data_IF_770384562841
#
_entry.id   IF_770384562841
#
_cell.length_a   1.000
_cell.length_b   1.000
_cell.length_c   1.000
_cell.angle_alpha   90.00
_cell.angle_beta   90.00
_cell.angle_gamma   90.00
#
_symmetry.space_group_name_H-M   'P 1'
#
loop_
_entity.id
_entity.type
_entity.pdbx_description
1 polymer ?
#
# COMPACT_ATOMS: atom_id res chain seq x y z
N UNK A 1 24.06 18.96 0.32
CA UNK A 1 24.42 19.40 -0.66
C UNK A 1 24.57 18.01 -1.61
N UNK A 2 23.61 17.62 -2.83
CA UNK A 2 23.87 16.31 -3.23
C UNK A 2 25.38 16.00 -4.57
N UNK A 3 26.25 15.60 -4.33
CA UNK A 3 27.51 15.69 -5.07
C UNK A 3 26.93 15.26 -6.59
N UNK A 4 27.74 15.99 -7.79
CA UNK A 4 27.35 15.86 -8.79
C UNK A 4 27.89 14.21 -9.74
N UNK A 5 28.41 13.25 -8.43
CA UNK A 5 28.10 11.83 -8.87
C UNK A 5 26.92 11.45 -8.65
N UNK A 6 26.27 11.79 -7.70
CA UNK A 6 25.13 11.18 -7.93
C UNK A 6 23.76 11.43 -9.19
N UNK A 7 24.08 13.33 -9.53
CA UNK A 7 23.27 13.14 -10.85
C UNK A 7 23.48 12.45 -11.71
N UNK A 8 24.73 11.93 -11.86
CA UNK A 8 25.23 11.28 -13.46
C UNK A 8 24.79 9.83 -13.09
N UNK A 9 24.72 9.20 -11.99
CA UNK A 9 24.17 7.91 -11.78
C UNK A 9 22.57 8.08 -12.02
N UNK A 10 21.89 8.91 -11.89
CA UNK A 10 20.26 9.01 -11.59
C UNK A 10 20.36 9.46 -13.11
N UNK A 11 20.86 10.31 -14.03
CA UNK A 11 20.76 10.10 -15.52
C UNK A 11 21.03 8.55 -16.40
N UNK A 12 21.75 7.78 -15.54
CA UNK A 12 21.80 6.67 -16.46
C UNK A 12 21.07 5.46 -16.16
N UNK A 13 20.34 5.96 -14.92
CA UNK A 13 19.19 5.29 -14.42
C UNK A 13 17.64 4.90 -15.33
N UNK A 14 17.47 7.00 -15.35
CA UNK A 14 16.80 7.16 -16.10
C UNK A 14 17.19 6.62 -17.57
N UNK A 15 18.11 6.98 -18.32
CA UNK A 15 17.55 6.30 -19.58
C UNK A 15 17.74 4.36 -19.78
N UNK A 16 17.44 4.40 -18.89
CA UNK A 16 17.39 2.58 -18.83
C UNK A 16 15.59 2.33 -18.53
N UNK A 17 15.31 3.81 -18.21
CA UNK A 17 13.85 3.66 -17.95
C UNK A 17 13.21 3.94 -19.41
N UNK A 18 13.65 4.56 -19.93
CA UNK A 18 13.06 5.24 -21.36
C UNK A 18 13.45 4.61 -22.34
N UNK A 19 13.79 3.53 -22.35
CA UNK A 19 14.19 2.20 -22.97
C UNK A 19 12.85 1.43 -23.47
N UNK A 20 11.88 1.20 -22.58
CA UNK A 20 10.43 0.59 -22.41
C UNK A 20 9.53 1.60 -23.52
N UNK A 21 8.80 0.64 -24.24
CA UNK A 21 7.88 1.16 -25.41
C UNK A 21 6.93 1.44 -24.48
N UNK A 22 6.15 2.91 -25.15
CA UNK A 22 4.63 3.05 -24.85
C UNK A 22 3.38 2.18 -24.70
N UNK A 23 2.43 1.83 -23.93
CA UNK A 23 1.61 0.92 -23.99
C UNK A 23 0.78 0.84 -25.04
N UNK A 24 0.17 2.14 -26.12
CA UNK A 24 -0.62 2.41 -27.11
C UNK A 24 -0.89 1.61 -28.40
N UNK A 25 0.43 0.35 -28.20
CA UNK A 25 0.32 -0.24 -29.57
C UNK A 25 0.38 -2.08 -29.06
N UNK A 26 -0.51 -2.59 -27.60
CA UNK A 26 -0.51 -3.78 -27.59
C UNK A 26 -2.19 -4.25 -27.52
N UNK A 27 -2.14 -4.41 -28.61
CA UNK A 27 -3.70 -4.97 -29.22
C UNK A 27 -4.01 -6.34 -28.64
N UNK A 28 -5.32 -6.05 -28.05
CA UNK A 28 -5.72 -7.28 -27.09
C UNK A 28 -6.12 -8.47 -27.67
N UNK A 29 -4.59 -9.65 -28.07
CA UNK A 29 -4.63 -10.49 -29.17
C UNK A 29 -3.24 -11.10 -28.13
N UNK A 30 -2.28 -11.27 -27.34
CA UNK A 30 -1.93 -12.23 -26.96
C UNK A 30 -1.93 -12.78 -24.92
N UNK A 31 -3.27 -14.00 -25.13
CA UNK A 31 -2.59 -14.84 -24.29
C UNK A 31 -1.63 -15.38 -24.08
N UNK A 32 -0.26 -14.40 -23.84
CA UNK A 32 0.82 -15.82 -23.39
C UNK A 32 0.61 -16.61 -22.09
N UNK A 33 0.58 -17.81 -22.60
CA UNK A 33 0.26 -18.68 -21.39
C UNK A 33 0.95 -17.78 -19.90
N UNK A 34 -0.13 -17.45 -19.09
CA UNK A 34 0.25 -17.15 -17.63
C UNK A 34 1.03 -18.09 -16.81
N UNK A 35 2.42 -17.91 -16.60
CA UNK A 35 2.88 -18.50 -15.58
C UNK A 35 2.76 -18.06 -13.75
N UNK A 36 2.57 -19.10 -13.78
CA UNK A 36 2.33 -18.46 -11.81
C UNK A 36 3.59 -17.84 -11.71
N UNK A 37 3.47 -17.13 -10.45
CA UNK A 37 4.91 -16.64 -10.03
C UNK A 37 5.52 -17.05 -9.29
N UNK A 38 6.89 -17.27 -9.63
CA UNK A 38 7.85 -18.40 -8.68
C UNK A 38 7.99 -18.09 -7.57
N UNK A 39 8.24 -19.50 -6.57
CA UNK A 39 8.03 -19.08 -5.08
C UNK A 39 8.84 -20.62 -4.56
N UNK A 40 9.39 -20.96 -5.90
CA UNK A 40 10.61 -22.08 -5.48
C UNK A 40 11.81 -21.15 -5.82
N UNK A 41 13.45 -22.43 -5.26
CA UNK A 41 14.67 -22.01 -5.64
C UNK A 41 15.23 -20.70 -4.82
N UNK A 42 15.52 -19.39 -5.82
CA UNK A 42 15.76 -18.58 -5.27
C UNK A 42 14.36 -17.51 -4.64
N UNK A 43 13.27 -17.87 -4.90
CA UNK A 43 12.13 -17.03 -4.90
C UNK A 43 11.22 -17.86 -3.58
N UNK A 44 12.08 -19.00 -2.97
CA UNK A 44 11.15 -20.14 -1.92
C UNK A 44 11.50 -19.48 -0.74
N UNK A 45 10.38 -19.33 -0.09
CA UNK A 45 9.12 -18.53 1.22
C UNK A 45 10.42 -19.16 1.99
N UNK A 46 11.26 -17.57 2.88
CA UNK A 46 11.96 -17.83 3.80
C UNK A 46 11.51 -16.80 5.38
N UNK A 47 10.83 -17.31 6.06
CA UNK A 47 10.85 -16.85 7.38
C UNK A 47 11.55 -15.76 7.78
N UNK A 48 11.47 -14.14 7.87
CA UNK A 48 12.64 -13.47 8.60
C UNK A 48 13.33 -13.50 9.91
N UNK A 49 14.59 -13.48 9.83
CA UNK A 49 15.12 -13.29 10.99
C UNK A 49 14.88 -12.33 11.95
N UNK A 50 15.63 -12.42 12.86
CA UNK A 50 15.79 -11.75 14.27
C UNK A 50 16.16 -10.71 13.56
N UNK A 51 17.21 -9.71 12.50
CA UNK A 51 17.34 -8.75 11.84
C UNK A 51 16.61 -8.06 10.75
N UNK A 52 15.97 -9.23 10.39
CA UNK A 52 14.84 -8.79 8.95
C UNK A 52 14.09 -7.79 9.53
N UNK A 53 13.90 -6.83 8.62
CA UNK A 53 12.64 -6.05 8.68
C UNK A 53 11.81 -6.12 8.17
N UNK A 54 10.40 -6.40 8.76
CA UNK A 54 9.33 -6.16 8.43
C UNK A 54 8.22 -4.94 8.46
N UNK A 55 7.53 -4.79 7.97
CA UNK A 55 5.88 -3.92 8.43
C UNK A 55 4.96 -3.92 8.14
N UNK A 56 4.02 -2.68 8.58
CA UNK A 56 2.87 -3.20 8.17
C UNK A 56 1.95 -3.48 6.48
N UNK A 57 2.84 -3.25 5.59
CA UNK A 57 2.80 -3.77 4.35
C UNK A 57 2.96 -5.17 4.23
N UNK A 58 1.45 -6.19 4.11
CA UNK A 58 1.45 -7.48 3.57
C UNK A 58 2.43 -7.68 2.69
N UNK A 59 1.84 -6.82 1.22
CA UNK A 59 2.71 -7.31 0.02
C UNK A 59 4.12 -7.14 0.02
N UNK A 60 4.84 -6.09 0.40
CA UNK A 60 6.33 -6.04 1.10
C UNK A 60 6.84 -6.89 1.48
N UNK A 61 6.17 -7.34 2.61
CA UNK A 61 6.50 -8.33 3.89
C UNK A 61 6.98 -9.67 3.01
N UNK A 62 5.92 -10.20 1.86
CA UNK A 62 5.35 -11.73 1.09
C UNK A 62 6.57 -11.48 -0.03
N UNK A 63 7.04 -10.21 -0.50
CA UNK A 63 8.03 -10.11 -1.75
C UNK A 63 9.59 -10.27 -1.36
N UNK A 64 9.77 -10.02 0.33
CA UNK A 64 10.94 -9.64 0.69
C UNK A 64 11.05 -10.85 1.04
N UNK A 65 10.17 -11.88 2.21
CA UNK A 65 9.93 -12.94 2.45
C UNK A 65 10.00 -14.20 1.53
N UNK A 66 9.99 -14.27 0.11
CA UNK A 66 9.89 -14.66 -1.28
C UNK A 66 11.14 -13.91 -2.07
N UNK A 67 11.98 -13.35 -1.51
CA UNK A 67 13.15 -13.08 -2.30
C UNK A 67 12.89 -12.52 -3.44
N UNK A 68 12.36 -11.73 -3.70
CA UNK A 68 11.70 -10.78 -5.16
C UNK A 68 11.97 -9.05 -4.49
N UNK A 69 12.24 -8.80 -3.15
CA UNK A 69 13.02 -7.62 -2.42
C UNK A 69 14.11 -8.46 -1.73
N UNK A 70 14.92 -7.38 -0.79
CA UNK A 70 16.26 -7.73 -0.03
C UNK A 70 15.54 -8.15 1.00
N UNK A 71 15.65 -9.58 1.75
CA UNK A 71 15.17 -10.24 2.61
C UNK A 71 15.46 -9.66 3.82
N UNK A 72 16.45 -9.04 3.95
CA UNK A 72 16.57 -8.05 5.39
C UNK A 72 15.89 -7.36 5.05
N UNK A 73 14.57 -6.45 4.59
CA UNK A 73 13.87 -5.78 4.44
C UNK A 73 14.54 -4.15 4.57
N UNK A 74 15.95 -3.89 3.68
CA UNK A 74 16.24 -2.78 3.07
C UNK A 74 16.50 -2.66 1.79
N UNK A 75 15.61 -2.46 1.12
CA UNK A 75 15.38 -2.06 -0.39
C UNK A 75 15.08 -0.90 -1.16
N UNK A 76 15.92 -0.65 -2.11
CA UNK A 76 15.49 0.50 -3.14
C UNK A 76 14.03 1.05 -3.55
N UNK A 77 13.75 2.31 -3.87
CA UNK A 77 12.81 2.10 -5.05
C UNK A 77 12.69 1.41 -5.94
N UNK A 78 13.67 1.19 -6.51
CA UNK A 78 13.95 0.40 -8.16
C UNK A 78 13.32 -1.17 -7.75
N UNK A 79 13.69 -1.49 -6.63
CA UNK A 79 13.38 -3.01 -6.11
C UNK A 79 11.45 -2.96 -6.03
N UNK A 80 11.45 -2.08 -5.22
CA UNK A 80 9.65 -1.83 -5.25
C UNK A 80 8.86 -1.91 -6.60
N UNK A 81 9.69 -0.82 -8.02
CA UNK A 81 8.80 -0.92 -8.90
C UNK A 81 8.84 -2.70 -10.07
N UNK A 82 10.02 -3.23 -9.18
CA UNK A 82 10.08 -4.45 -10.29
C UNK A 82 9.73 -5.72 -9.47
N UNK A 83 9.28 -5.32 -8.23
CA UNK A 83 8.70 -6.13 -7.22
C UNK A 83 7.30 -6.17 -7.46
N UNK A 84 6.70 -5.03 -7.56
CA UNK A 84 5.47 -4.50 -7.68
C UNK A 84 5.10 -4.84 -8.98
N UNK A 85 5.83 -4.63 -10.00
CA UNK A 85 5.31 -5.56 -11.24
C UNK A 85 5.01 -6.80 -11.65
N UNK A 86 5.74 -7.80 -10.96
CA UNK A 86 6.09 -9.07 -10.47
C UNK A 86 4.73 -9.69 -9.80
N UNK A 87 4.07 -8.88 -9.00
CA UNK A 87 2.84 -9.08 -8.70
C UNK A 87 1.50 -8.91 -9.85
N UNK A 88 2.15 -8.06 -10.79
CA UNK A 88 0.41 -7.62 -11.94
C UNK A 88 0.38 -6.15 -11.24
N UNK A 89 1.16 -5.29 -10.68
CA UNK A 89 0.56 -3.94 -10.38
C UNK A 89 1.69 -3.40 -11.46
N UNK A 90 0.61 -2.83 -12.24
CA UNK A 90 0.96 -1.38 -13.33
C UNK A 90 2.03 -0.41 -13.08
N UNK A 91 2.48 -0.17 -14.20
CA UNK A 91 3.16 1.10 -14.16
C UNK A 91 3.15 2.23 -13.07
N UNK A 92 2.09 2.49 -12.95
CA UNK A 92 1.72 4.12 -12.37
C UNK A 92 1.68 3.50 -10.97
N UNK A 93 0.79 2.44 -10.53
CA UNK A 93 0.93 1.80 -8.95
C UNK A 93 2.21 1.85 -8.64
N UNK A 94 2.89 1.01 -9.33
CA UNK A 94 4.56 0.62 -9.23
C UNK A 94 5.40 1.90 -8.50
N UNK A 95 4.98 2.85 -9.56
CA UNK A 95 5.96 4.13 -9.74
C UNK A 95 5.39 5.29 -8.24
N UNK A 96 4.16 4.71 -8.11
CA UNK A 96 3.63 5.56 -7.22
C UNK A 96 3.97 4.82 -5.71
N UNK A 97 3.59 3.22 -5.10
CA UNK A 97 4.73 3.45 -4.36
C UNK A 97 6.08 3.25 -4.30
N UNK A 98 7.13 3.08 -5.31
CA UNK A 98 8.58 3.91 -5.46
C UNK A 98 8.22 5.31 -4.79
N UNK A 99 7.57 5.95 -5.18
CA UNK A 99 7.60 7.07 -4.72
C UNK A 99 7.44 7.81 -2.98
N UNK A 100 6.28 7.15 -2.68
CA UNK A 100 5.79 6.70 -0.94
C UNK A 100 7.56 5.84 -0.49
N UNK A 101 8.08 4.78 -0.95
CA UNK A 101 9.16 4.34 -0.42
C UNK A 101 10.12 5.33 -0.17
N UNK A 102 10.35 6.48 -1.05
CA UNK A 102 11.40 7.63 -0.75
C UNK A 102 10.88 8.12 0.67
N UNK A 103 9.64 8.31 0.98
CA UNK A 103 9.26 9.52 1.84
C UNK A 103 9.67 8.04 3.13
N UNK A 104 9.39 7.11 3.60
CA UNK A 104 10.03 6.33 4.48
C UNK A 104 11.88 6.20 4.43
N UNK A 105 12.79 6.55 3.44
CA UNK A 105 13.54 6.28 3.40
C UNK A 105 14.57 7.32 3.30
N UNK A 106 15.91 7.55 2.82
CA UNK A 106 17.11 8.08 3.04
C UNK A 106 17.21 8.69 1.05
N UNK A 107 15.99 8.56 0.42
CA UNK A 107 15.91 8.29 -0.63
C UNK A 107 16.51 7.66 -1.86
N UNK A 108 17.79 6.82 -1.40
CA UNK A 108 18.54 5.71 -1.86
C UNK A 108 18.09 4.15 -1.45
N UNK A 109 17.52 4.35 -0.27
CA UNK A 109 17.28 2.77 0.63
C UNK A 109 15.93 2.97 1.48
N UNK A 110 15.23 2.06 2.09
CA UNK A 110 14.30 2.59 2.62
C UNK A 110 13.98 1.13 3.54
N UNK A 111 13.37 1.15 4.49
CA UNK A 111 12.71 -0.16 5.43
C UNK A 111 12.03 -0.29 4.81
N UNK A 112 11.35 -1.46 4.71
CA UNK A 112 10.06 -1.90 4.86
C UNK A 112 9.46 -2.46 6.25
N UNK A 113 10.01 -2.07 7.44
CA UNK A 113 9.56 -2.23 8.56
C UNK A 113 9.83 -0.95 9.41
N UNK A 114 10.48 -0.83 10.75
CA UNK A 114 11.16 0.23 11.83
C UNK A 114 12.08 0.79 10.99
N UNK A 115 12.85 1.89 11.58
CA UNK A 115 14.08 2.34 11.44
C UNK A 115 15.44 1.68 11.43
N UNK A 116 16.04 2.04 10.97
CA UNK A 116 17.21 1.19 10.33
C UNK A 116 18.57 2.05 10.06
N UNK A 117 19.46 2.08 11.00
CA UNK A 117 20.55 3.32 10.99
C UNK A 117 20.42 4.54 10.31
N UNK A 118 21.10 4.83 9.12
CA UNK A 118 20.80 6.06 8.48
C UNK A 118 19.91 5.76 7.71
N UNK A 119 19.04 4.64 7.08
CA UNK A 119 18.50 4.07 5.87
C UNK A 119 16.85 5.67 6.07
N UNK A 120 16.98 5.83 6.99
CA UNK A 120 15.13 6.99 7.51
C UNK A 120 15.07 5.65 8.50
N UNK A 121 13.47 6.18 8.63
CA UNK A 121 12.28 6.16 8.99
C UNK A 121 11.64 5.13 9.52
N UNK A 122 11.78 4.33 7.91
CA UNK A 122 11.30 3.04 7.54
C UNK A 122 9.28 3.16 7.98
N UNK A 123 8.36 1.79 6.92
CA UNK A 123 7.22 2.24 6.73
C UNK A 123 6.39 2.31 8.11
N UNK A 124 7.00 1.13 8.93
CA UNK A 124 6.43 1.28 10.11
C UNK A 124 6.46 2.65 11.05
N UNK A 125 6.96 3.56 10.39
CA UNK A 125 7.07 4.75 10.92
C UNK A 125 5.67 5.02 11.59
N UNK A 126 4.78 5.79 12.42
CA UNK A 126 3.56 6.21 12.70
C UNK A 126 3.38 7.62 12.21
N UNK A 127 2.43 8.12 11.32
CA UNK A 127 1.75 9.05 11.15
C UNK A 127 2.80 9.52 9.69
N UNK A 128 3.74 8.87 8.91
CA UNK A 128 4.26 9.10 8.30
C UNK A 128 4.10 7.81 7.03
N UNK A 129 3.98 7.19 6.48
CA UNK A 129 2.95 6.01 5.68
C UNK A 129 2.49 5.05 6.44
N UNK A 130 2.89 4.90 7.75
CA UNK A 130 1.58 3.72 8.39
C UNK A 130 0.42 4.53 9.28
N UNK A 131 -0.39 4.17 9.59
CA UNK A 131 -1.46 5.00 10.25
C UNK A 131 -2.30 4.86 10.57
N UNK A 132 -3.66 5.50 11.54
CA UNK A 132 -4.82 4.24 12.63
C UNK A 132 -5.48 3.92 11.33
N UNK A 133 -6.44 2.96 12.04
CA UNK A 133 -7.81 2.60 11.29
C UNK A 133 -7.02 1.02 10.24
N UNK A 134 -5.61 0.60 10.43
CA UNK A 134 -5.42 -0.57 9.67
C UNK A 134 -6.43 -1.83 10.27
N UNK A 135 -6.72 -2.36 9.27
CA UNK A 135 -7.20 -3.46 8.67
C UNK A 135 -6.87 -4.97 9.62
N UNK A 136 -5.53 -5.16 9.95
CA UNK A 136 -4.51 -6.45 10.20
C UNK A 136 -4.35 -6.31 11.79
N UNK A 137 -3.94 -4.68 12.23
CA UNK A 137 -2.94 -4.18 12.82
C UNK A 137 -3.28 -3.86 13.68
N UNK A 138 -2.99 -3.03 15.26
CA UNK A 138 -3.78 -2.34 15.56
C UNK A 138 -3.31 -0.68 15.65
N UNK A 139 -4.01 0.62 16.13
CA UNK A 139 -3.51 1.49 16.01
C UNK A 139 -2.45 1.91 16.88
N UNK A 140 -1.68 2.63 17.00
CA UNK A 140 -0.23 2.58 18.08
C UNK A 140 -0.14 3.00 19.09
N UNK A 141 -1.55 4.38 19.34
CA UNK A 141 -1.49 4.59 20.50
C UNK A 141 -2.19 3.85 21.73
N UNK A 142 -2.58 2.55 21.18
CA UNK A 142 -3.84 1.64 21.56
C UNK A 142 -3.54 0.27 21.55
N UNK A 143 -1.82 -0.10 20.84
CA UNK A 143 -1.20 -1.29 20.78
C UNK A 143 -0.49 -1.77 22.04
N UNK A 144 -1.00 -2.90 22.79
CA UNK A 144 -0.15 -2.97 24.19
C UNK A 144 1.11 -3.93 23.43
N UNK A 145 2.33 -2.78 23.63
CA UNK A 145 3.50 -3.99 23.38
C UNK A 145 4.82 -2.68 24.41
N UNK A 146 6.02 -3.49 24.36
CA UNK A 146 7.09 -2.97 25.69
C UNK A 146 7.42 -2.12 25.03
N UNK A 147 7.44 -1.49 23.61
CA UNK A 147 8.27 -0.45 23.36
C UNK A 147 7.67 0.63 22.75
N UNK A 148 6.15 0.58 23.21
CA UNK A 148 5.29 1.70 22.97
C UNK A 148 4.05 1.47 21.36
N UNK A 149 4.31 0.63 20.37
CA UNK A 149 3.70 0.77 19.49
C UNK A 149 3.97 -0.33 18.80
N UNK A 150 2.68 -1.64 18.50
CA UNK A 150 3.41 -2.49 17.28
C UNK A 150 1.93 -2.28 16.45
N UNK A 151 1.97 -1.48 15.64
CA UNK A 151 1.44 -0.99 14.46
C UNK A 151 1.44 -1.93 12.84
N UNK A 152 1.87 -2.80 13.32
CA UNK A 152 2.30 -3.70 12.64
C UNK A 152 1.89 -5.46 12.08
N UNK A 153 2.77 -5.70 13.57
CA UNK A 153 2.10 -7.30 13.51
C UNK A 153 0.73 -7.64 13.40
N UNK A 154 0.23 -8.68 12.73
CA UNK A 154 -0.87 -9.34 12.97
C UNK A 154 -1.58 -9.18 14.00
N UNK A 155 -3.22 -8.85 14.60
CA UNK A 155 -3.64 -8.66 15.61
C UNK A 155 -5.03 -9.57 14.85
N UNK A 156 -5.51 -10.62 15.86
CA UNK A 156 -6.55 -11.02 15.63
C UNK A 156 -7.92 -10.40 15.98
N UNK A 157 -7.90 -9.89 17.01
CA UNK A 157 -8.50 -8.96 17.25
C UNK A 157 -9.49 -7.35 16.29
N UNK A 158 -8.22 -6.89 15.83
CA UNK A 158 -8.55 -6.09 14.91
C UNK A 158 -8.81 -6.71 13.06
N UNK A 159 -8.18 -7.80 13.09
CA UNK A 159 -8.76 -8.35 11.79
C UNK A 159 -10.19 -8.95 12.16
N UNK A 160 -10.55 -9.29 13.10
CA UNK A 160 -11.96 -9.35 13.27
C UNK A 160 -13.03 -8.98 12.47
N UNK A 161 -12.68 -7.28 12.95
CA UNK A 161 -13.64 -6.72 12.35
C UNK A 161 -13.67 -7.08 10.84
N UNK A 162 -12.70 -6.59 9.85
CA UNK A 162 -12.47 -7.39 8.23
C UNK A 162 -12.92 -8.81 8.35
N UNK A 163 -12.38 -9.52 8.98
CA UNK A 163 -13.48 -10.95 8.43
C UNK A 163 -14.63 -11.48 9.42
N UNK A 164 -15.22 -10.61 9.80
CA UNK A 164 -16.97 -10.80 10.31
C UNK A 164 -17.51 -10.53 9.12
N UNK A 165 -17.06 -8.72 8.57
CA UNK A 165 -17.51 -8.49 6.99
C UNK A 165 -17.75 -9.40 5.75
N UNK A 166 -16.44 -9.92 6.14
CA UNK A 166 -15.76 -10.66 5.00
C UNK A 166 -16.93 -11.86 4.65
N UNK A 167 -17.39 -12.99 5.86
CA UNK A 167 -18.80 -13.49 6.18
C UNK A 167 -20.00 -13.32 6.24
N UNK A 168 -20.48 -11.92 5.76
CA UNK A 168 -21.87 -11.07 5.49
C UNK A 168 -21.82 -11.26 3.54
N UNK A 169 -20.12 -11.33 3.20
CA UNK A 169 -20.50 -11.29 1.83
C UNK A 169 -19.56 -12.67 1.01
N UNK A 170 -20.08 -13.43 1.76
CA UNK A 170 -19.91 -15.16 1.03
C UNK A 170 -18.61 -15.34 1.28
N UNK A 171 -17.75 -14.93 2.11
CA UNK A 171 -16.45 -15.18 2.72
C UNK A 171 -15.33 -14.92 1.84
N UNK A 172 -15.57 -13.91 0.84
CA UNK A 172 -14.57 -12.95 -0.15
C UNK A 172 -14.17 -11.84 0.76
N UNK A 173 -13.41 -11.25 0.53
CA UNK A 173 -12.27 -10.24 0.82
C UNK A 173 -12.40 -9.09 -0.21
N UNK A 174 -13.51 -9.00 -0.77
CA UNK A 174 -13.77 -7.88 -1.88
C UNK A 174 -13.84 -6.75 -1.69
N UNK A 175 -14.54 -5.99 -2.53
CA UNK A 175 -15.04 -4.72 -2.56
C UNK A 175 -16.45 -4.27 -1.48
N UNK A 176 -17.68 -5.32 -1.44
CA UNK A 176 -18.28 -4.77 -0.25
C UNK A 176 -18.08 -5.79 1.31
N UNK A 177 -16.65 -6.12 1.17
CA UNK A 177 -16.79 -6.51 2.83
C UNK A 177 -16.01 -5.00 2.87
N UNK A 178 -14.91 -4.71 2.41
CA UNK A 178 -14.30 -3.50 2.66
C UNK A 178 -15.53 -1.65 2.81
N UNK A 179 -16.48 -2.13 2.36
CA UNK A 179 -17.49 -0.82 2.02
C UNK A 179 -17.90 -0.97 3.72
N UNK A 180 -18.05 -1.92 4.37
CA UNK A 180 -18.50 -2.52 5.81
C UNK A 180 -16.92 -1.82 6.56
N UNK A 181 -16.09 -2.63 6.08
CA UNK A 181 -14.69 -2.60 7.00
C UNK A 181 -13.67 -1.58 7.16
N UNK A 182 -14.44 -0.53 6.46
CA UNK A 182 -13.39 0.71 5.86
C UNK A 182 -14.39 1.90 7.08
N UNK A 183 -15.77 1.47 7.03
CA UNK A 183 -16.19 2.54 8.36
C UNK A 183 -15.74 2.07 9.42
N UNK A 184 -16.38 0.77 10.31
CA UNK A 184 -15.89 0.15 11.39
C UNK A 184 -14.60 0.28 12.18
N UNK A 185 -13.65 0.30 11.03
CA UNK A 185 -12.04 0.75 11.48
C UNK A 185 -11.91 2.32 11.88
N UNK A 186 -12.10 2.69 10.71
CA UNK A 186 -12.54 4.09 11.47
C UNK A 186 -13.46 4.82 12.57
N UNK A 187 -14.06 4.31 12.49
CA UNK A 187 -15.17 4.46 13.71
C UNK A 187 -14.42 4.19 15.22
N UNK A 188 -14.08 2.53 14.83
CA UNK A 188 -13.50 1.81 16.25
C UNK A 188 -11.93 3.02 16.33
N UNK A 189 -11.31 3.60 15.37
CA UNK A 189 -10.27 4.57 15.65
C UNK A 189 -10.96 6.08 16.31
N UNK A 190 -11.66 6.25 15.85
CA UNK A 190 -12.04 7.84 16.75
C UNK A 190 -13.44 7.40 17.98
N UNK A 191 -13.48 6.26 17.93
CA UNK A 191 -14.43 5.98 19.25
C UNK A 191 -13.05 5.83 20.41
N UNK A 192 -11.95 5.08 19.80
CA UNK A 192 -11.63 4.13 21.18
C UNK A 192 -9.62 4.97 21.46
N UNK A 193 -9.39 5.20 20.19
CA UNK A 193 -7.76 6.11 20.29
C UNK A 193 -8.05 7.38 20.31
N UNK A 194 -7.74 7.78 21.72
CA UNK A 194 -7.74 9.19 21.90
C UNK A 194 -6.76 9.99 20.86
N UNK A 195 -5.78 9.50 20.29
CA UNK A 195 -5.05 10.02 19.50
C UNK A 195 -4.92 9.51 17.87
N UNK A 196 -6.09 9.54 17.86
CA UNK A 196 -6.86 9.21 16.22
C UNK A 196 -5.97 9.95 15.29
N UNK A 197 -5.43 9.66 14.44
CA UNK A 197 -4.82 10.43 13.12
C UNK A 197 -6.16 10.08 12.14
N UNK A 198 -7.08 10.77 10.79
CA UNK A 198 -7.16 9.93 9.87
C UNK A 198 -7.58 11.31 9.14
N UNK A 199 -5.80 11.76 8.56
CA UNK A 199 -6.17 12.93 7.45
C UNK A 199 -5.71 12.57 6.18
N UNK A 200 -5.20 13.81 4.83
CA UNK A 200 -5.35 12.98 3.73
C UNK A 200 -4.06 11.77 3.69
N UNK A 201 -2.99 11.63 4.09
CA UNK A 201 -2.28 10.64 3.58
C UNK A 201 -2.59 9.06 4.40
N UNK A 202 -3.57 9.31 5.45
CA UNK A 202 -4.23 8.01 6.16
C UNK A 202 -4.97 8.00 4.73
N UNK A 203 -5.99 8.57 4.62
CA UNK A 203 -7.34 8.02 3.29
C UNK A 203 -6.77 7.24 2.08
N UNK A 204 -5.36 7.61 1.46
CA UNK A 204 -4.50 7.08 0.70
C UNK A 204 -4.36 5.62 1.16
N UNK A 205 -3.95 5.52 1.72
CA UNK A 205 -3.34 4.00 2.49
C UNK A 205 -4.96 3.35 2.86
N UNK A 206 -5.51 4.11 3.90
CA UNK A 206 -6.87 3.24 4.28
C UNK A 206 -7.72 2.73 2.97
N UNK A 207 -7.91 3.62 2.09
CA UNK A 207 -9.04 3.25 1.10
C UNK A 207 -8.11 2.58 -0.27
N UNK A 208 -6.90 2.84 -0.49
CA UNK A 208 -6.08 1.52 -1.56
C UNK A 208 -6.16 0.40 -1.23
N UNK A 209 -5.80 0.54 0.05
CA UNK A 209 -4.91 -1.02 0.94
C UNK A 209 -6.28 -2.02 0.34
N UNK A 210 -7.89 -1.82 0.44
CA UNK A 210 -8.47 -2.88 0.07
C UNK A 210 -8.46 -3.17 -0.63
N UNK A 211 -8.17 -2.39 -2.02
CA UNK A 211 -8.02 -2.57 -3.93
C UNK A 211 -7.04 -3.60 -4.26
N UNK A 212 -5.73 -3.48 -3.23
CA UNK A 212 -4.94 -4.77 -3.46
C UNK A 212 -5.21 -6.28 -2.47
N UNK A 213 -6.56 -6.10 -1.89
CA UNK A 213 -7.13 -7.59 -1.34
C UNK A 213 -8.18 -7.92 -2.63
N UNK A 214 -8.92 -6.77 -3.24
CA UNK A 214 -9.98 -7.20 -3.86
C UNK A 214 -9.64 -7.27 -5.19
N UNK A 215 -8.55 -6.78 -5.65
CA UNK A 215 -8.14 -6.90 -7.14
C UNK A 215 -6.39 -7.33 -7.42
N UNK A 216 -5.70 -7.31 -6.26
CA UNK A 216 -4.03 -7.55 -6.76
C UNK A 216 -3.83 -8.99 -6.00
N UNK A 217 -4.30 -9.62 -4.62
CA UNK A 217 -4.33 -10.33 -4.47
C UNK A 217 -4.72 -11.84 -4.59
N UNK A 218 -6.10 -11.73 -4.60
CA UNK A 218 -7.34 -12.74 -5.48
C UNK A 218 -5.69 -13.14 -6.22
N UNK A 219 -5.94 -14.93 -7.00
CA UNK A 219 -5.30 -15.57 -7.54
C UNK A 219 -5.98 -14.86 -9.60
N UNK A 220 -4.95 -14.87 -10.15
CA UNK A 220 -5.16 -13.81 -11.14
C UNK A 220 -5.65 -15.03 -12.29
N UNK A 221 -6.39 -16.37 -12.04
CA UNK A 221 -6.42 -17.30 -13.09
C UNK A 221 -8.13 -17.05 -12.48
N UNK A 222 -8.34 -16.64 -11.59
CA UNK A 222 -10.35 -16.81 -11.06
C UNK A 222 -10.88 -15.00 -10.59
N UNK A 223 -9.43 -14.32 -10.01
CA UNK A 223 -9.84 -12.81 -9.58
C UNK A 223 -10.86 -13.19 -7.99
N UNK A 224 -10.81 -14.74 -7.52
CA UNK A 224 -11.30 -14.67 -6.32
C UNK A 224 -10.74 -14.09 -4.96
N UNK A 225 -11.28 -12.99 -4.33
CA UNK A 225 -10.38 -12.76 -2.90
C UNK A 225 -11.21 -13.76 -1.63
N UNK A 226 -10.60 -15.10 -1.77
CA UNK A 226 -10.73 -16.42 -1.08
C UNK A 226 -10.02 -16.09 0.27
N UNK A 227 -10.07 -16.17 1.74
CA UNK A 227 -9.90 -16.17 3.23
C UNK A 227 -8.42 -17.10 2.74
N UNK A 228 -8.47 -18.46 2.08
CA UNK A 228 -7.18 -19.61 2.05
C UNK A 228 -5.78 -18.63 1.26
N UNK A 229 -6.74 -17.72 -0.13
CA UNK A 229 -5.85 -16.77 -0.44
C UNK A 229 -5.06 -15.62 0.51
N UNK A 230 -6.21 -15.06 0.90
CA UNK A 230 -5.97 -13.75 1.61
C UNK A 230 -5.05 -13.82 2.83
N UNK A 231 -4.89 -14.81 3.50
CA UNK A 231 -4.37 -15.13 4.82
C UNK A 231 -2.70 -15.55 4.75
N UNK A 232 -2.47 -15.96 3.34
CA UNK A 232 -1.27 -16.27 3.14
C UNK A 232 -0.33 -15.10 2.60
N UNK A 233 -1.10 -14.16 2.02
CA UNK A 233 -0.67 -12.68 1.64
C UNK A 233 -0.25 -11.72 2.95
N UNK A 234 -1.33 -12.00 4.04
CA UNK A 234 -1.62 -11.44 5.65
C UNK A 234 -0.40 -11.89 6.42
N UNK A 235 -0.41 -13.13 6.07
CA UNK A 235 0.87 -14.20 6.98
C UNK A 235 0.06 -14.43 8.53
N UNK A 236 -1.26 -15.00 8.08
CA UNK A 236 -1.75 -15.39 9.21
C UNK A 236 -1.76 -17.07 8.98
N UNK A 237 -2.01 -17.89 10.00
CA UNK A 237 -3.16 -19.29 9.89
C UNK A 237 -3.61 -19.78 10.94
N UNK A 238 -4.38 -20.84 11.03
CA UNK A 238 -5.44 -21.43 11.80
C UNK A 238 -4.35 -22.23 13.05
N UNK A 239 -4.43 -21.96 14.41
CA UNK A 239 -4.01 -23.54 15.09
C UNK A 239 -4.90 -23.53 16.65
N UNK A 240 -5.49 -24.41 16.12
CA UNK A 240 -6.32 -25.11 17.64
C UNK A 240 -7.67 -23.96 16.89
N UNK A 241 -8.21 -24.00 15.75
CA UNK A 241 -9.47 -23.11 15.33
C UNK A 241 -9.12 -21.53 15.66
N UNK A 242 -8.04 -20.87 16.13
CA UNK A 242 -7.96 -19.39 16.43
C UNK A 242 -6.93 -19.14 14.96
N UNK A 243 -7.19 -17.96 15.14
CA UNK A 243 -6.25 -17.27 13.82
C UNK A 243 -5.23 -16.67 14.19
N UNK A 244 -3.87 -16.98 14.20
CA UNK A 244 -2.67 -17.21 14.75
C UNK A 244 -1.73 -15.96 13.55
N UNK A 245 -1.21 -15.00 13.65
CA UNK A 245 -0.31 -14.17 12.81
C UNK A 245 1.10 -15.07 12.84
N UNK A 246 1.76 -14.70 11.58
CA UNK A 246 3.31 -14.87 11.33
C UNK A 246 4.16 -14.12 11.89
N UNK A 247 4.91 -13.99 12.59
CA UNK A 247 6.08 -12.66 12.74
C UNK A 247 6.17 -12.29 11.95
N UNK A 248 6.19 -10.85 11.73
CA UNK A 248 6.74 -10.36 10.12
C UNK A 248 5.96 -11.39 8.92
N UNK A 249 5.38 -12.15 9.21
CA UNK A 249 4.38 -13.12 8.11
C UNK A 249 3.86 -12.00 6.73
N UNK A 250 3.85 -13.34 5.87
CA UNK A 250 3.30 -12.72 4.61
C UNK A 250 4.22 -13.40 3.93
N UNK A 251 3.43 -14.50 2.40
CA UNK A 251 3.98 -15.36 1.33
C UNK A 251 3.35 -14.97 0.11
N UNK A 252 3.66 -15.36 -0.84
CA UNK A 252 2.78 -15.57 -2.31
C UNK A 252 2.37 -16.72 -1.88
N UNK A 253 1.00 -16.97 -2.53
CA UNK A 253 0.85 -18.15 -2.59
C UNK A 253 1.28 -19.27 -3.55
N UNK A 254 1.28 -20.75 -3.39
CA UNK A 254 1.91 -21.47 -4.25
C UNK A 254 0.85 -21.40 -5.24
N UNK A 255 1.24 -21.62 -6.76
CA UNK A 255 0.34 -21.87 -7.84
C UNK A 255 -0.31 -20.22 -7.90
N UNK A 256 0.20 -19.41 -7.31
CA UNK A 256 -0.64 -17.72 -7.88
C UNK A 256 -0.12 -17.33 -8.94
N UNK A 257 -1.25 -16.88 -9.90
CA UNK A 257 -0.67 -16.17 -11.23
C UNK A 257 -0.78 -14.91 -10.92
N UNK A 258 -0.01 -13.48 -11.88
CA UNK A 258 -0.35 -12.82 -11.01
C UNK A 258 -1.44 -11.96 -12.13
N UNK A 259 -2.03 -10.78 -11.80
CA UNK A 259 -3.01 -10.49 -13.30
C UNK A 259 -2.71 -10.03 -13.78
N UNK A 260 -3.34 -10.34 -15.62
CA UNK A 260 -3.12 -9.78 -16.58
C UNK A 260 -4.34 -9.29 -17.27
N UNK A 261 -4.23 -7.89 -17.91
CA UNK A 261 -3.58 -7.23 -17.88
C UNK A 261 -3.05 -6.73 -16.25
N UNK A 262 -1.81 -6.08 -16.06
CA UNK A 262 -1.68 -6.06 -15.12
C UNK A 262 -2.40 -4.67 -14.28
N UNK A 263 -2.63 -4.27 -12.87
CA UNK A 263 -3.82 -3.62 -12.30
C UNK A 263 -3.01 -2.08 -11.65
N UNK A 264 -3.65 -1.31 -12.74
CA UNK A 264 -3.08 0.58 -12.75
C UNK A 264 -4.16 1.29 -11.37
N UNK A 265 -3.69 2.34 -11.42
CA UNK A 265 -4.35 3.36 -10.89
C UNK A 265 -5.98 3.89 -11.60
N UNK A 266 -5.90 3.26 -12.83
CA UNK A 266 -7.40 3.54 -13.45
C UNK A 266 -8.28 1.90 -13.12
N UNK A 267 -7.78 1.23 -12.35
CA UNK A 267 -8.10 -0.05 -11.36
C UNK A 267 -8.68 0.22 -10.19
N UNK A 268 -7.79 0.99 -9.76
CA UNK A 268 -7.83 1.44 -8.37
C UNK A 268 -8.97 2.03 -8.36
N UNK A 269 -8.78 2.90 -9.06
CA UNK A 269 -9.91 4.09 -8.68
C UNK A 269 -11.61 3.88 -8.19
N UNK A 270 -12.57 3.20 -9.52
CA UNK A 270 -13.36 3.26 -8.92
C UNK A 270 -13.29 1.99 -7.76
N UNK A 271 -13.27 1.22 -7.23
CA UNK A 271 -12.46 0.04 -6.07
C UNK A 271 -12.83 1.40 -4.66
N UNK A 272 -11.52 2.36 -5.03
CA UNK A 272 -11.34 3.51 -3.62
C UNK A 272 -12.57 4.17 -3.64
N UNK A 273 -13.07 4.74 -5.23
CA UNK A 273 -14.55 5.32 -5.34
C UNK A 273 -15.75 4.46 -4.40
N UNK A 274 -16.04 3.12 -4.92
CA UNK A 274 -16.87 2.44 -4.08
C UNK A 274 -16.87 2.56 -2.51
N UNK A 275 -15.49 1.50 -1.84
CA UNK A 275 -15.39 1.77 -0.98
C UNK A 275 -15.41 2.93 -0.11
N UNK A 276 -15.55 4.22 -0.30
CA UNK A 276 -15.54 5.42 0.04
C UNK A 276 -17.23 5.59 -0.10
N UNK A 277 -17.83 5.70 -1.02
CA UNK A 277 -18.89 6.59 -0.93
C UNK A 277 -19.98 5.79 -0.55
N UNK A 278 -19.58 4.36 0.08
CA UNK A 278 -20.41 3.44 0.84
C UNK A 278 -20.71 4.35 2.36
N UNK A 279 -19.81 5.22 2.64
CA UNK A 279 -19.95 5.20 4.29
C UNK A 279 -18.97 6.73 3.88
N UNK A 280 -18.88 8.13 3.82
CA UNK A 280 -18.04 9.08 3.69
C UNK A 280 -17.64 9.50 5.01
N UNK A 281 -16.61 9.71 5.17
CA UNK A 281 -15.93 10.23 7.07
C UNK A 281 -15.18 11.50 6.34
N UNK A 282 -15.75 12.08 7.92
CA UNK A 282 -14.68 13.41 7.92
C UNK A 282 -13.13 13.16 8.11
N UNK A 283 -12.12 13.94 7.41
CA UNK A 283 -10.56 13.87 7.52
C UNK A 283 -10.51 14.64 8.60
N UNK A 284 -9.85 14.05 10.00
CA UNK A 284 -9.14 15.37 11.10
C UNK A 284 -8.37 14.00 11.64
N UNK A 285 -8.27 14.59 12.73
CA UNK A 285 -7.38 14.20 14.09
C UNK A 285 -8.29 14.09 15.42
N UNK A 286 -7.56 13.83 16.50
CA UNK A 286 -8.12 13.96 17.92
C UNK A 286 -7.29 14.45 18.80
N UNK A 287 -7.44 16.11 18.48
CA UNK A 287 -6.41 16.75 19.78
C UNK A 287 -7.32 16.58 21.23
N UNK A 288 -6.65 16.30 22.17
CA UNK A 288 -7.45 16.10 23.48
C UNK A 288 -8.44 15.34 23.89
N UNK A 289 -8.73 14.54 22.83
CA UNK A 289 -9.52 13.71 22.68
C UNK A 289 -10.90 14.19 22.46
N UNK A 290 -10.68 15.54 21.70
CA UNK A 290 -11.80 16.27 20.60
C UNK A 290 -11.57 15.97 19.10
N UNK A 291 -12.46 15.39 18.12
CA UNK A 291 -12.18 15.23 17.05
C UNK A 291 -12.00 16.76 16.06
N UNK A 292 -10.49 17.29 15.57
CA UNK A 292 -10.43 18.25 15.00
C UNK A 292 -10.35 18.04 13.70
N UNK A 293 -11.58 18.46 12.43
CA UNK A 293 -11.35 18.00 11.33
C UNK A 293 -9.97 18.85 10.53
N UNK A 294 -9.46 18.67 9.76
CA UNK A 294 -8.75 18.52 8.25
C UNK A 294 -9.68 19.58 7.68
N UNK A 295 -8.44 20.81 6.92
CA UNK A 295 -9.03 21.73 6.38
C UNK A 295 -9.06 20.98 4.63
N UNK A 296 -8.83 20.01 4.88
CA UNK A 296 -8.89 19.31 3.18
C UNK A 296 -9.97 17.95 3.53
N UNK A 297 -10.98 17.97 2.56
CA UNK A 297 -12.26 16.89 2.90
C UNK A 297 -11.93 16.35 1.59
N UNK A 298 -13.05 15.37 0.98
CA UNK A 298 -13.61 14.75 0.30
C UNK A 298 -14.95 14.71 -0.21
N UNK A 299 -15.37 15.47 -1.20
CA UNK A 299 -17.14 15.51 -1.29
C UNK A 299 -17.43 14.14 -1.23
N UNK A 300 -18.73 14.46 -0.60
CA UNK A 300 -19.72 13.14 -0.47
C UNK A 300 -20.31 12.93 -1.63
N UNK A 301 -20.49 13.37 -2.74
CA UNK A 301 -20.15 13.23 -4.29
C UNK A 301 -19.00 12.85 -5.00
N UNK A 302 -17.93 13.11 -4.65
CA UNK A 302 -16.49 12.93 -4.93
C UNK A 302 -16.83 11.66 -6.25
N UNK A 303 -16.16 12.58 -7.67
CA UNK A 303 -15.95 11.28 -8.38
C UNK A 303 -14.71 10.29 -8.46
N UNK A 304 -14.58 9.49 -9.15
CA UNK A 304 -13.08 9.14 -9.50
C UNK A 304 -11.97 9.80 -9.58
N UNK A 305 -12.40 10.86 -10.36
CA UNK A 305 -11.54 11.71 -10.74
C UNK A 305 -11.01 12.41 -9.24
N UNK A 306 -11.93 12.99 -8.67
CA UNK A 306 -11.81 13.84 -7.54
C UNK A 306 -11.01 12.88 -6.17
N UNK A 307 -11.33 11.60 -6.26
CA UNK A 307 -10.65 10.42 -5.84
C UNK A 307 -8.60 10.22 -6.30
N UNK A 308 -8.59 10.45 -7.50
CA UNK A 308 -7.48 10.03 -7.90
C UNK A 308 -6.24 11.53 -7.38
N UNK A 309 -7.39 12.90 -7.74
CA UNK A 309 -6.75 13.95 -7.53
C UNK A 309 -6.43 14.50 -5.91
N UNK A 310 -7.19 14.07 -4.93
CA UNK A 310 -6.57 14.17 -3.29
C UNK A 310 -5.66 13.29 -3.09
N UNK A 311 -5.69 11.64 -3.67
CA UNK A 311 -4.87 11.15 -3.50
C UNK A 311 -3.42 11.11 -3.79
N UNK A 312 -3.05 12.26 -5.02
CA UNK A 312 -2.16 12.95 -5.70
C UNK A 312 -1.37 14.06 -4.62
N UNK A 313 -2.69 14.44 -4.38
CA UNK A 313 -1.82 16.30 -3.64
C UNK A 313 -1.60 15.49 -2.25
N UNK A 314 -2.40 14.39 -2.20
CA UNK A 314 -1.78 13.91 -0.07
C UNK A 314 -0.49 13.41 -0.15
N UNK A 315 0.14 12.36 -1.21
CA UNK A 315 1.05 12.17 -1.35
C UNK A 315 2.27 13.13 -1.85
N UNK A 316 2.24 14.17 -2.31
CA UNK A 316 2.65 15.21 -3.28
C UNK A 316 3.07 15.91 -1.34
N UNK A 317 2.12 16.41 -0.85
CA UNK A 317 2.16 17.33 0.09
C UNK A 317 2.83 16.79 1.57
N UNK A 318 2.60 15.29 1.51
CA UNK A 318 3.63 13.99 2.05
C UNK A 318 5.30 14.12 2.03
N UNK A 319 5.71 14.45 0.72
CA UNK A 319 6.72 14.57 0.12
C UNK A 319 7.73 15.64 0.99
N UNK A 320 8.80 15.16 1.67
CA UNK A 320 9.69 16.78 2.36
C UNK A 320 10.43 17.21 1.42
N UNK A 321 10.53 16.57 -0.27
CA UNK A 321 11.36 17.69 -1.24
C UNK A 321 11.42 16.71 -2.19
N UNK A 322 10.49 17.96 -3.17
CA UNK A 322 10.01 17.87 -4.46
C UNK A 322 11.13 17.39 -5.09
N UNK A 323 12.33 17.78 -5.30
CA UNK A 323 14.04 17.87 -6.02
C UNK A 323 14.28 16.24 -6.13
N UNK A 324 14.21 15.43 -4.36
CA UNK A 324 14.31 13.93 -4.66
C UNK A 324 13.19 13.20 -5.06
N UNK A 325 12.50 13.65 -5.15
CA UNK A 325 10.95 12.87 -5.87
C UNK A 325 11.47 12.86 -6.84
N UNK A 326 11.10 14.27 -7.41
CA UNK A 326 10.86 14.71 -8.42
C UNK A 326 12.70 13.69 -9.46
N UNK A 327 13.79 13.74 -9.24
CA UNK A 327 14.82 13.03 -9.59
C UNK A 327 14.31 11.24 -9.59
N UNK A 328 14.39 11.38 -8.71
CA UNK A 328 13.58 9.12 -8.31
C UNK A 328 12.70 8.99 -9.38
N UNK A 329 11.66 9.85 -9.66
CA UNK A 329 10.10 9.18 -10.12
C UNK A 329 9.82 10.61 -11.45
N UNK A 330 10.02 11.51 -10.99
CA UNK A 330 9.56 12.23 -12.29
C UNK A 330 9.92 12.02 -14.19
N UNK A 331 10.94 11.33 -14.46
CA UNK A 331 10.98 10.79 -15.85
C UNK A 331 9.50 10.11 -16.37
N UNK A 332 9.25 8.83 -14.90
CA UNK A 332 8.68 7.92 -14.75
C UNK A 332 7.40 8.52 -14.85
N UNK A 333 7.07 9.43 -13.76
CA UNK A 333 5.73 9.98 -13.58
C UNK A 333 5.16 11.24 -14.40
N UNK A 334 6.29 11.82 -15.62
CA UNK A 334 6.25 12.53 -16.46
C UNK A 334 5.86 12.01 -17.50
N UNK A 335 6.03 10.61 -18.21
CA UNK A 335 5.74 9.49 -19.35
C UNK A 335 4.36 8.98 -18.93
N UNK A 336 4.38 8.41 -17.57
CA UNK A 336 2.95 7.58 -17.35
C UNK A 336 2.31 8.72 -16.90
N UNK A 337 2.15 9.78 -16.49
CA UNK A 337 1.52 10.59 -16.46
C UNK A 337 1.57 11.91 -17.32
N UNK A 338 2.02 11.92 -18.32
CA UNK A 338 1.18 12.48 -19.84
C UNK A 338 -0.23 12.95 -19.85
N UNK A 339 -0.76 12.89 -18.14
CA UNK A 339 -1.78 12.88 -18.38
C UNK A 339 -2.08 14.61 -18.22
N UNK A 340 -2.26 15.29 -19.47
CA UNK A 340 -2.39 17.03 -18.93
C UNK A 340 -3.29 16.98 -17.75
N UNK A 341 -3.22 17.96 -16.68
CA UNK A 341 -3.41 18.32 -15.67
C UNK A 341 -4.83 17.99 -15.69
N UNK A 342 -4.93 16.40 -14.72
CA UNK A 342 -6.29 16.73 -14.32
C UNK A 342 -7.32 17.54 -13.83
N UNK A 343 -8.51 18.76 -14.19
CA UNK A 343 -8.85 19.51 -13.58
C UNK A 343 -9.17 19.36 -12.39
N UNK A 344 -7.99 19.26 -11.68
CA UNK A 344 -7.93 18.47 -10.26
C UNK A 344 -8.41 20.12 -9.23
N UNK A 345 -9.27 19.61 -8.66
CA UNK A 345 -10.11 20.62 -7.78
C UNK A 345 -9.19 20.99 -6.58
N UNK A 346 -9.51 22.09 -6.45
CA UNK A 346 -8.66 22.16 -4.87
C UNK A 346 -9.48 21.82 -3.41
N UNK A 347 -8.95 21.06 -3.12
CA UNK A 347 -9.42 20.51 -2.07
C UNK A 347 -9.83 20.91 -0.35
N UNK A 348 -10.20 22.49 -0.39
CA UNK A 348 -9.63 23.20 0.53
C UNK A 348 -11.60 23.57 1.19
N UNK A 349 -12.19 22.83 1.99
CA UNK A 349 -13.34 23.51 2.49
C UNK A 349 -12.97 24.69 3.35
N UNK A 350 -12.98 26.20 2.68
CA UNK A 350 -12.72 26.93 3.41
C UNK A 350 -14.07 27.27 4.69
N UNK A 351 -13.54 27.04 5.96
CA UNK A 351 -13.96 27.99 7.42
C UNK A 351 -13.50 26.97 8.16
#
# INVERSE_FOLDING_TARGET
>A
MINTVNLLFIFCLVSRILSHPHPDSLSRTRRLSQKPLSTSGDYAYKAPGPNDKRGPCPGLNALANNGYMNRNGISTPEQVISASSAIGLGPDVAAGLAALAVIAGDALTFSIGNASGTVGAGTSKHNVLEGDASYKSCDCNNCPTKNGCDNFDFNDTVWTTTYNAAQLNGGLFGIPTFQIAAKQRYDECVANNSKCVFGPIQFVFHYFTPCLFALTFPNGTDGKATEDIIRVWMGYFYENGQRKGMAGGGQIPKNWYPHDPPRTFVDAAPCILAIYLAHPVLLGAKVNGVWVPSAEQIPVNATANDIVCFMYQAIFKATPNIAATLLAVASYLNRVFTVKPWNCPVFNTGH
#
